data_IF_521481556383
#
_entry.id   IF_521481556383
#
_cell.length_a   1.000
_cell.length_b   1.000
_cell.length_c   1.000
_cell.angle_alpha   90.00
_cell.angle_beta   90.00
_cell.angle_gamma   90.00
#
_symmetry.space_group_name_H-M   'P 1'
#
loop_
_entity.id
_entity.type
_entity.pdbx_description
1 polymer ?
#
# COMPACT_ATOMS: atom_id res chain seq x y z
N UNK A 1 0.54 -2.76 -8.58
CA UNK A 1 -0.65 -1.72 -8.26
C UNK A 1 0.14 -0.67 -7.49
N UNK A 2 0.24 1.05 -7.87
CA UNK A 2 0.46 1.72 -7.04
C UNK A 2 -0.34 2.54 -6.26
N UNK A 3 -0.08 3.27 -5.03
CA UNK A 3 -0.98 4.08 -4.00
C UNK A 3 -1.69 4.82 -4.79
N UNK A 4 -1.83 5.84 -5.53
CA UNK A 4 -2.27 6.58 -6.37
C UNK A 4 -3.19 5.66 -6.93
N UNK A 5 -2.92 4.85 -7.91
CA UNK A 5 -3.80 4.06 -8.20
C UNK A 5 -5.18 2.96 -7.43
N UNK A 6 -4.44 2.74 -6.58
CA UNK A 6 -5.55 1.79 -4.95
C UNK A 6 -6.77 3.34 -4.91
N UNK A 7 -5.62 3.99 -5.04
CA UNK A 7 -7.08 5.58 -3.87
C UNK A 7 -7.86 6.02 -5.48
N UNK A 8 -7.78 6.02 -6.38
CA UNK A 8 -8.45 7.02 -7.79
C UNK A 8 -9.25 5.02 -8.04
N UNK A 9 -8.77 3.89 -7.68
CA UNK A 9 -10.01 2.39 -7.69
C UNK A 9 -10.99 2.77 -6.14
N UNK A 10 -10.14 2.57 -5.05
CA UNK A 10 -10.99 3.30 -3.66
C UNK A 10 -12.23 4.29 -4.11
N UNK A 11 -11.63 5.04 -4.79
CA UNK A 11 -12.64 6.61 -4.67
C UNK A 11 -13.92 6.16 -5.48
N UNK A 12 -13.30 5.66 -7.02
CA UNK A 12 -14.24 5.22 -8.04
C UNK A 12 -15.28 4.23 -7.83
N UNK A 13 -14.83 3.25 -7.14
CA UNK A 13 -15.99 1.78 -6.69
C UNK A 13 -16.47 2.04 -5.11
N UNK A 14 -16.13 3.42 -4.26
CA UNK A 14 -16.40 3.28 -3.13
C UNK A 14 -16.46 2.26 -1.86
N UNK A 15 -15.17 1.85 -2.39
CA UNK A 15 -14.70 0.76 -1.25
C UNK A 15 -14.18 0.98 -0.14
N UNK A 16 -14.12 0.63 1.14
CA UNK A 16 -13.44 1.32 2.27
C UNK A 16 -11.80 0.51 2.30
N UNK A 17 -12.01 -0.50 1.86
CA UNK A 17 -10.39 -1.41 1.60
C UNK A 17 -10.58 -2.30 0.23
N UNK A 18 -9.17 -2.66 -0.73
CA UNK A 18 -8.88 -3.38 -1.23
C UNK A 18 -8.12 -4.35 -1.01
N UNK A 19 -8.29 -5.82 -1.18
CA UNK A 19 -7.69 -6.71 -1.42
C UNK A 19 -6.54 -6.57 -2.34
N UNK A 20 -5.56 -6.92 -2.27
CA UNK A 20 -4.54 -7.33 -2.84
C UNK A 20 -3.84 -8.54 -2.88
N UNK A 21 -4.48 -9.09 -4.07
CA UNK A 21 -3.88 -10.16 -4.74
C UNK A 21 -2.21 -10.11 -5.56
N UNK A 22 -1.12 -10.83 -5.22
CA UNK A 22 0.01 -10.40 -5.98
C UNK A 22 -0.04 -11.58 -7.07
N UNK A 23 0.82 -11.47 -7.66
CA UNK A 23 0.55 -12.44 -8.92
C UNK A 23 1.03 -14.00 -8.49
N UNK A 24 1.81 -13.67 -7.19
CA UNK A 24 2.20 -15.15 -6.67
C UNK A 24 0.98 -16.25 -5.91
N UNK A 25 -0.41 -15.52 -6.16
CA UNK A 25 -0.95 -15.91 -5.76
C UNK A 25 -1.72 -15.97 -4.04
N UNK A 26 -0.65 -15.15 -3.73
CA UNK A 26 -0.71 -15.23 -2.07
C UNK A 26 -1.47 -13.86 -1.78
N UNK A 27 -2.81 -13.62 -1.51
CA UNK A 27 -3.93 -12.76 -0.66
C UNK A 27 -2.57 -12.02 0.12
N UNK A 28 -1.99 -10.66 -0.23
CA UNK A 28 -0.83 -9.94 0.62
C UNK A 28 -1.17 -9.27 1.10
N UNK A 29 -2.35 -8.75 1.61
CA UNK A 29 -3.65 -8.47 2.59
C UNK A 29 -4.53 -7.52 2.00
N UNK A 30 -5.34 -7.15 3.28
CA UNK A 30 -6.15 -6.04 2.47
C UNK A 30 -5.51 -4.64 3.00
N UNK A 31 -5.86 -4.01 2.02
CA UNK A 31 -5.58 -2.53 1.95
C UNK A 31 -6.55 -1.53 2.49
N UNK A 32 -6.66 -0.34 3.37
CA UNK A 32 -7.39 0.44 3.67
C UNK A 32 -6.99 1.78 2.79
N UNK A 33 -7.94 2.52 2.82
CA UNK A 33 -7.82 4.17 2.04
C UNK A 33 -7.31 5.06 3.31
N UNK A 34 -7.59 4.78 4.77
CA UNK A 34 -6.77 5.49 5.68
C UNK A 34 -5.03 4.69 5.43
N UNK A 35 -4.89 3.67 5.31
CA UNK A 35 -3.75 2.96 5.23
C UNK A 35 -2.73 3.54 4.36
N UNK A 36 -3.42 3.83 2.88
CA UNK A 36 -2.41 4.57 1.82
C UNK A 36 -2.24 6.00 2.47
N UNK A 37 -3.46 6.71 2.76
CA UNK A 37 -3.58 7.87 2.92
C UNK A 37 -2.12 8.28 4.17
N UNK A 38 -2.16 7.12 5.29
CA UNK A 38 -1.65 7.51 6.37
C UNK A 38 0.42 7.17 5.78
N UNK A 39 0.36 6.38 4.51
CA UNK A 39 1.83 5.76 3.80
C UNK A 39 2.09 7.15 2.85
N UNK A 40 1.04 7.71 2.61
CA UNK A 40 1.51 8.65 1.11
C UNK A 40 1.95 10.59 2.43
N UNK A 41 1.08 10.39 2.97
CA UNK A 41 1.69 10.70 3.97
C UNK A 41 3.12 11.25 5.60
N UNK A 42 3.63 9.89 5.03
CA UNK A 42 4.76 9.37 5.50
C UNK A 42 5.85 9.48 4.67
N UNK A 43 7.66 10.26 5.42
CA UNK A 43 8.95 9.98 4.71
C UNK A 43 9.35 9.13 3.95
N UNK A 44 8.59 7.65 4.02
CA UNK A 44 8.78 6.45 3.71
C UNK A 44 8.36 6.62 2.03
N UNK A 45 7.48 7.60 1.69
CA UNK A 45 6.61 7.22 0.82
C UNK A 45 7.30 8.26 -0.73
N UNK A 46 7.72 7.17 -1.66
CA UNK A 46 8.37 7.41 -2.82
C UNK A 46 7.19 7.44 -3.89
N UNK A 47 6.63 8.21 -5.00
CA UNK A 47 6.09 7.83 -6.07
C UNK A 47 6.14 6.51 -6.61
N UNK A 48 7.26 5.80 -6.54
CA UNK A 48 7.29 3.99 -7.05
C UNK A 48 6.84 3.21 -6.10
N UNK A 49 6.45 3.64 -5.11
CA UNK A 49 6.02 2.50 -4.23
C UNK A 49 4.59 1.90 -4.58
N UNK A 50 4.77 0.63 -4.42
CA UNK A 50 3.74 -0.37 -4.66
C UNK A 50 2.76 -0.39 -3.42
N UNK A 51 1.51 -0.49 -3.38
CA UNK A 51 0.57 -0.79 -2.70
C UNK A 51 1.41 -1.90 -1.84
N UNK A 52 2.09 -3.07 -2.51
CA UNK A 52 2.60 -4.77 -1.81
C UNK A 52 3.87 -3.92 -1.13
N UNK A 53 4.55 -2.56 -1.75
CA UNK A 53 5.67 -2.39 -0.61
C UNK A 53 5.55 -1.75 0.95
N UNK A 54 3.76 -0.77 0.62
CA UNK A 54 3.50 -0.13 1.71
C UNK A 54 2.92 -1.74 2.74
N UNK A 55 2.32 -2.68 2.00
CA UNK A 55 2.18 -3.93 2.85
C UNK A 55 3.46 -4.28 3.75
N UNK A 56 4.84 -4.63 2.81
CA UNK A 56 6.13 -5.06 3.29
C UNK A 56 6.59 -4.66 4.15
N UNK A 57 6.55 -2.51 3.99
CA UNK A 57 7.15 -1.86 5.08
C UNK A 57 6.35 -1.65 6.50
N UNK A 58 4.81 -2.20 6.14
CA UNK A 58 4.23 -2.28 7.68
C UNK A 58 4.12 -3.43 8.19
N UNK A 59 4.66 -4.67 7.40
CA UNK A 59 5.56 -5.81 8.08
C UNK A 59 6.61 -6.00 9.14
N UNK A 60 7.40 -4.65 8.43
CA UNK A 60 8.72 -4.98 8.73
C UNK A 60 9.71 -3.39 8.11
N UNK A 61 8.78 -3.09 9.84
CA UNK A 61 9.51 -1.12 9.45
C UNK A 61 11.11 -1.02 10.03
N UNK A 62 11.72 -1.86 9.78
CA UNK A 62 13.06 -1.81 10.72
C UNK A 62 14.14 -1.94 9.11
N UNK A 63 13.61 -2.63 7.98
CA UNK A 63 14.07 -2.45 6.40
C UNK A 63 14.41 -1.15 6.23
N UNK A 64 14.14 -0.14 6.90
CA UNK A 64 14.28 1.30 6.21
C UNK A 64 15.30 2.24 7.24
N UNK A 65 15.84 1.03 8.13
CA UNK A 65 17.08 1.82 8.54
C UNK A 65 18.27 1.74 7.90
N UNK A 66 18.92 3.47 7.42
CA UNK A 66 19.91 3.18 6.57
C UNK A 66 21.66 2.84 7.58
N UNK A 67 21.94 1.95 6.87
CA UNK A 67 23.51 1.74 7.48
C UNK A 67 24.41 2.51 7.04
#
# INVERSE_FOLDING_TARGET
MTVEVALSVMAGARVGYLLVIDADDQCTDSVTEAQLTAVRDGSAYSDRLRVRDVLRLRRNPDVLAPV
#
